data_IF_698362183589
#
_entry.id   IF_698362183589
#
_cell.length_a   1.000
_cell.length_b   1.000
_cell.length_c   1.000
_cell.angle_alpha   90.00
_cell.angle_beta   90.00
_cell.angle_gamma   90.00
#
_symmetry.space_group_name_H-M   'P 1'
#
loop_
_entity.id
_entity.type
_entity.pdbx_description
1 polymer ?
#
# COMPACT_ATOMS: atom_id res chain seq x y z
N UNK A 1 25.44 82.24 -50.09
CA UNK A 1 24.40 81.06 -50.18
C UNK A 1 24.64 79.73 -50.05
N UNK A 2 24.96 79.00 -49.01
CA UNK A 2 24.97 77.45 -49.03
C UNK A 2 23.37 77.01 -48.31
N UNK A 3 23.07 76.25 -48.99
CA UNK A 3 22.17 75.35 -48.85
C UNK A 3 21.86 73.87 -48.06
N UNK A 4 21.70 74.04 -46.95
CA UNK A 4 22.06 73.09 -45.98
C UNK A 4 21.27 71.76 -46.17
N UNK A 5 20.98 70.27 -47.03
CA UNK A 5 20.27 69.30 -46.80
C UNK A 5 20.44 68.48 -45.36
N UNK A 6 19.62 68.82 -45.32
CA UNK A 6 19.11 67.74 -43.30
C UNK A 6 18.60 66.39 -44.52
N UNK A 7 19.91 65.57 -43.70
CA UNK A 7 19.14 64.38 -43.66
C UNK A 7 18.71 63.92 -43.04
N UNK A 8 17.23 63.45 -42.82
CA UNK A 8 16.24 63.27 -41.57
C UNK A 8 16.65 61.43 -41.51
N UNK A 9 17.22 60.92 -40.95
CA UNK A 9 17.88 59.46 -41.01
C UNK A 9 16.96 58.98 -40.15
N UNK A 10 15.43 58.43 -40.96
CA UNK A 10 14.81 57.41 -40.37
C UNK A 10 15.08 56.47 -39.54
N UNK A 11 15.49 56.25 -38.59
CA UNK A 11 15.81 54.76 -38.29
C UNK A 11 14.44 54.26 -37.57
N UNK A 12 13.95 53.60 -38.27
CA UNK A 12 13.48 52.15 -37.94
C UNK A 12 13.88 51.56 -37.23
N UNK A 13 13.45 51.42 -36.18
CA UNK A 13 13.48 50.34 -34.95
C UNK A 13 12.83 49.47 -35.30
N UNK A 14 12.62 48.24 -35.95
CA UNK A 14 12.34 46.92 -36.50
C UNK A 14 12.48 46.50 -34.81
N UNK A 15 11.38 46.72 -34.01
CA UNK A 15 10.93 46.12 -32.47
C UNK A 15 10.81 44.54 -33.23
N UNK A 16 11.08 43.88 -33.47
CA UNK A 16 11.41 42.40 -33.49
C UNK A 16 10.64 42.01 -31.88
N UNK A 17 9.40 41.82 -31.65
CA UNK A 17 8.27 41.35 -31.35
C UNK A 17 8.99 39.83 -31.01
N UNK A 18 10.28 39.62 -30.06
CA UNK A 18 10.57 38.20 -29.94
C UNK A 18 9.62 37.79 -28.85
N UNK A 19 7.95 36.89 -29.40
CA UNK A 19 7.27 36.06 -29.21
C UNK A 19 8.14 34.95 -28.18
N UNK A 20 8.58 35.59 -27.28
CA UNK A 20 8.67 34.15 -26.32
C UNK A 20 8.01 33.28 -26.31
N UNK A 21 8.02 32.00 -26.55
CA UNK A 21 7.14 31.04 -26.72
C UNK A 21 6.32 30.81 -24.97
N UNK A 22 5.79 31.68 -24.30
CA UNK A 22 5.25 31.39 -23.18
C UNK A 22 4.59 29.78 -23.27
N UNK A 23 5.59 29.03 -22.33
CA UNK A 23 5.35 27.58 -22.76
C UNK A 23 4.02 27.59 -21.65
N UNK A 24 2.51 27.67 -22.36
CA UNK A 24 1.56 27.64 -21.64
C UNK A 24 1.21 26.48 -20.40
N UNK A 25 2.01 26.75 -19.23
CA UNK A 25 1.34 25.37 -18.68
C UNK A 25 0.46 24.84 -18.25
N UNK A 26 0.56 23.80 -19.57
CA UNK A 26 -0.87 23.01 -19.62
C UNK A 26 -1.34 23.06 -18.39
N UNK A 27 -2.95 22.93 -18.21
CA UNK A 27 -3.87 23.42 -17.50
C UNK A 27 -3.67 21.70 -16.70
N UNK A 28 -3.35 21.57 -14.78
CA UNK A 28 -3.53 20.73 -13.87
C UNK A 28 -4.62 19.60 -14.23
N UNK A 29 -4.33 18.66 -14.42
CA UNK A 29 -5.09 17.00 -15.22
C UNK A 29 -5.97 17.02 -14.12
N UNK A 30 -7.02 16.41 -14.71
CA UNK A 30 -8.51 16.76 -13.92
C UNK A 30 -8.42 15.55 -13.03
N UNK A 31 -8.90 15.39 -11.47
CA UNK A 31 -8.94 14.84 -10.37
C UNK A 31 -9.70 13.80 -11.02
N UNK A 32 -9.45 12.19 -10.54
CA UNK A 32 -10.15 11.26 -10.33
C UNK A 32 -11.41 10.88 -9.12
N UNK A 33 -12.38 10.30 -9.53
CA UNK A 33 -13.19 10.01 -8.98
C UNK A 33 -12.82 8.28 -8.36
N UNK A 34 -12.52 8.27 -7.05
CA UNK A 34 -12.48 7.07 -6.05
C UNK A 34 -13.84 6.39 -6.35
N UNK A 35 -14.47 5.04 -6.64
CA UNK A 35 -15.74 4.59 -7.12
C UNK A 35 -15.60 3.66 -6.04
N UNK A 36 -15.03 3.03 -5.04
CA UNK A 36 -14.51 1.94 -4.07
C UNK A 36 -13.34 1.62 -3.26
N UNK A 37 -13.54 1.13 -2.06
CA UNK A 37 -12.16 0.92 -1.86
C UNK A 37 -12.92 -0.57 -1.03
N UNK A 38 -12.02 -1.52 -1.32
CA UNK A 38 -12.27 -3.08 -0.50
C UNK A 38 -11.56 -3.63 -0.18
N UNK A 39 -11.62 -3.92 1.53
CA UNK A 39 -10.62 -4.94 2.25
C UNK A 39 -10.24 -5.78 1.84
N UNK A 40 -8.47 -6.12 1.90
CA UNK A 40 -8.14 -7.09 1.64
C UNK A 40 -7.83 -7.85 2.73
N UNK A 41 -7.01 -9.13 2.78
CA UNK A 41 -5.94 -9.56 3.79
C UNK A 41 -4.97 -8.85 3.48
N UNK A 42 -4.42 -7.96 4.99
CA UNK A 42 -3.61 -7.28 5.11
C UNK A 42 -3.33 -6.19 3.84
N UNK A 43 -4.14 -5.68 3.15
CA UNK A 43 -4.40 -4.91 2.04
C UNK A 43 -5.51 -4.54 1.75
N UNK A 44 -5.43 -3.43 0.51
CA UNK A 44 -7.03 -3.01 0.04
C UNK A 44 -6.68 -2.82 -1.35
N UNK A 45 -8.07 -2.65 -2.21
CA UNK A 45 -7.97 -2.34 -3.65
C UNK A 45 -8.66 -1.41 -3.35
N UNK A 46 -7.88 0.15 -4.06
CA UNK A 46 -8.74 0.93 -4.60
C UNK A 46 -8.69 1.01 -6.02
N UNK A 47 -10.76 1.22 -6.61
CA UNK A 47 -11.04 1.75 -7.79
C UNK A 47 -11.16 2.79 -8.26
N UNK A 48 -10.86 3.71 -9.06
CA UNK A 48 -11.31 4.61 -9.34
C UNK A 48 -11.69 4.84 -11.33
N UNK A 49 -12.95 5.81 -11.60
CA UNK A 49 -12.90 6.32 -12.68
C UNK A 49 -11.68 6.79 -13.32
N UNK A 50 -11.78 6.12 -14.86
CA UNK A 50 -10.30 6.36 -15.68
C UNK A 50 -11.16 8.11 -15.87
N UNK A 51 -9.37 9.08 -16.21
CA UNK A 51 -9.70 10.11 -16.73
C UNK A 51 -8.34 9.92 -18.06
N UNK A 52 -8.85 10.55 -18.90
CA UNK A 52 -8.16 10.99 -20.26
C UNK A 52 -7.26 11.47 -20.41
N UNK A 53 -6.28 11.40 -21.11
CA UNK A 53 -4.98 12.27 -20.71
C UNK A 53 -4.15 12.84 -20.29
N UNK A 54 -4.05 12.24 -19.17
CA UNK A 54 -3.18 11.66 -18.31
C UNK A 54 -2.28 10.66 -18.40
N UNK A 55 -0.74 10.60 -17.75
CA UNK A 55 0.54 9.80 -17.55
C UNK A 55 -0.21 8.62 -16.62
N UNK A 56 -0.89 8.66 -15.44
CA UNK A 56 -1.29 7.54 -14.53
C UNK A 56 -1.72 8.47 -13.67
N UNK A 57 -1.78 7.89 -12.01
CA UNK A 57 -2.34 7.88 -10.97
C UNK A 57 -1.01 7.45 -9.83
N UNK A 58 -1.24 8.19 -8.67
CA UNK A 58 -0.64 8.16 -7.13
C UNK A 58 -1.81 8.23 -6.38
N UNK A 59 -2.08 6.90 -6.13
CA UNK A 59 -2.98 6.37 -4.50
C UNK A 59 -2.05 6.76 -3.55
N UNK A 60 -2.57 7.66 -2.51
CA UNK A 60 -1.84 8.39 -1.26
C UNK A 60 -2.74 7.38 -0.12
N UNK A 61 -2.11 6.33 1.04
CA UNK A 61 -3.21 5.82 1.64
C UNK A 61 -2.08 6.51 2.86
N UNK A 62 -3.05 6.30 4.53
CA UNK A 62 -2.17 7.05 5.78
C UNK A 62 -3.27 6.25 6.90
N UNK A 63 -3.11 6.32 7.89
CA UNK A 63 -4.01 5.81 8.92
C UNK A 63 -4.76 7.13 9.86
N UNK A 64 -4.18 8.34 9.35
CA UNK A 64 -4.86 9.56 9.69
C UNK A 64 -5.68 10.30 8.53
N UNK A 65 -7.07 10.30 8.85
CA UNK A 65 -7.70 11.19 7.94
C UNK A 65 -7.06 12.62 7.47
N UNK A 66 -6.18 12.86 8.12
CA UNK A 66 -5.62 14.59 7.81
C UNK A 66 -4.38 14.59 7.00
N UNK A 67 -4.05 13.10 6.66
CA UNK A 67 -2.67 12.58 5.29
C UNK A 67 -1.36 13.24 5.87
N UNK A 68 -0.86 13.53 7.64
CA UNK A 68 0.42 14.16 8.00
C UNK A 68 1.18 12.76 6.95
N UNK A 69 2.21 13.82 6.90
CA UNK A 69 3.71 13.00 5.82
C UNK A 69 4.07 12.08 7.04
N UNK A 70 3.97 12.31 8.24
CA UNK A 70 4.78 10.79 8.87
C UNK A 70 3.90 9.56 8.91
N UNK A 71 2.33 9.91 8.92
CA UNK A 71 1.66 8.69 8.59
C UNK A 71 1.52 8.40 7.60
N UNK A 72 1.17 8.85 6.10
CA UNK A 72 0.90 8.91 4.64
C UNK A 72 2.11 7.89 3.74
N UNK A 73 1.49 7.51 3.07
CA UNK A 73 2.16 6.46 1.79
C UNK A 73 2.23 6.48 0.70
N UNK A 74 2.88 6.39 -0.44
CA UNK A 74 1.80 6.87 -1.79
C UNK A 74 2.37 5.55 -2.66
N UNK A 75 1.64 4.90 -3.94
CA UNK A 75 1.57 3.83 -4.26
C UNK A 75 1.36 4.78 -5.89
N UNK A 76 1.90 4.23 -7.08
CA UNK A 76 1.99 4.84 -8.52
C UNK A 76 1.69 3.53 -9.03
N UNK A 77 0.42 4.18 -10.35
CA UNK A 77 0.12 3.22 -11.26
C UNK A 77 0.48 4.35 -12.12
N UNK A 78 1.09 3.72 -13.60
CA UNK A 78 2.01 4.06 -14.39
C UNK A 78 1.63 4.26 -15.83
N UNK A 79 0.21 3.54 -15.69
CA UNK A 79 -0.84 3.55 -17.41
C UNK A 79 -1.73 4.31 -16.79
N UNK A 80 -2.62 5.33 -17.63
CA UNK A 80 -3.45 5.82 -18.17
C UNK A 80 -4.80 4.87 -17.89
N UNK A 81 -4.71 4.04 -18.54
CA UNK A 81 -5.79 2.59 -18.50
C UNK A 81 -5.84 2.07 -17.29
N UNK A 82 -5.25 2.47 -16.05
CA UNK A 82 -5.43 1.73 -14.87
C UNK A 82 -6.26 2.34 -14.49
N UNK A 83 -7.16 2.01 -13.69
CA UNK A 83 -8.83 1.87 -12.89
C UNK A 83 -8.62 1.46 -11.49
N UNK A 84 -7.77 0.78 -10.85
CA UNK A 84 -7.38 -0.18 -9.88
C UNK A 84 -5.64 -0.16 -9.17
N UNK A 85 -5.76 -0.03 -8.00
CA UNK A 85 -4.38 -0.58 -7.78
C UNK A 85 -5.01 -1.14 -6.16
N UNK A 86 -4.29 -2.03 -6.22
CA UNK A 86 -4.00 -2.99 -4.80
C UNK A 86 -2.87 -2.62 -4.22
N UNK A 87 -2.87 -2.18 -2.80
CA UNK A 87 -1.53 -2.11 -2.04
C UNK A 87 -1.79 -3.33 -0.74
N UNK A 88 -0.79 -4.24 -0.92
CA UNK A 88 -0.23 -4.84 0.23
C UNK A 88 0.32 -4.60 1.21
N UNK A 89 1.15 -5.83 2.37
CA UNK A 89 2.26 -5.26 3.14
C UNK A 89 1.43 -4.75 4.28
N UNK A 90 -0.04 -4.31 4.77
CA UNK A 90 -0.38 -3.20 5.32
C UNK A 90 -0.82 -3.73 6.63
N UNK A 91 -0.69 -3.47 7.61
CA UNK A 91 -1.28 -3.69 9.05
C UNK A 91 -3.23 -4.58 9.31
N UNK A 92 -3.24 -5.49 9.70
CA UNK A 92 -4.46 -6.26 10.00
C UNK A 92 -5.40 -5.30 10.66
N UNK A 93 -6.88 -5.63 10.58
CA UNK A 93 -7.35 -5.21 11.84
C UNK A 93 -7.05 -3.70 11.47
N UNK A 94 -6.35 -2.61 10.48
CA UNK A 94 -6.31 -1.18 10.46
C UNK A 94 -6.63 -0.34 9.29
N UNK A 95 -7.68 0.39 9.75
CA UNK A 95 -8.03 1.65 9.17
C UNK A 95 -7.04 2.42 8.60
N UNK A 96 -7.57 2.26 7.40
CA UNK A 96 -6.68 3.18 6.22
C UNK A 96 -7.77 4.43 5.73
N UNK A 97 -7.44 5.22 5.53
CA UNK A 97 -8.21 6.91 4.59
C UNK A 97 -7.38 6.63 3.40
N UNK A 98 -7.77 6.56 1.86
CA UNK A 98 -7.22 6.69 0.78
C UNK A 98 -7.85 7.18 -0.37
N UNK A 99 -7.08 7.95 -0.92
CA UNK A 99 -7.39 9.21 -1.73
C UNK A 99 -6.39 9.11 -3.16
N UNK A 100 -6.67 9.10 -4.19
CA UNK A 100 -6.28 9.36 -5.72
C UNK A 100 -6.22 10.80 -6.43
N UNK A 101 -5.06 10.91 -7.03
CA UNK A 101 -4.88 12.09 -8.01
C UNK A 101 -4.09 11.18 -9.15
N UNK A 102 -4.05 12.32 -10.28
CA UNK A 102 -4.17 11.93 -11.48
C UNK A 102 -2.40 12.64 -11.42
N UNK A 103 -1.61 12.27 -12.35
CA UNK A 103 -0.50 12.99 -13.23
C UNK A 103 -0.22 12.86 -14.47
N UNK A 104 0.38 14.30 -14.92
CA UNK A 104 0.89 14.37 -16.53
C UNK A 104 2.35 14.25 -16.24
N UNK A 105 3.01 13.74 -17.52
CA UNK A 105 4.47 13.92 -17.26
C UNK A 105 4.92 14.47 -18.44
N UNK A 106 5.65 15.86 -18.68
CA UNK A 106 6.05 16.40 -19.42
C UNK A 106 7.77 16.88 -19.10
N UNK A 107 8.09 15.69 -20.38
CA UNK A 107 9.98 15.65 -19.39
C UNK A 107 10.03 15.05 -18.88
N UNK A 108 11.25 15.28 -17.52
CA UNK A 108 11.23 15.04 -16.59
C UNK A 108 10.39 15.58 -15.29
N UNK A 109 9.77 16.74 -15.52
CA UNK A 109 8.60 16.86 -14.57
C UNK A 109 7.81 16.34 -14.44
N UNK A 110 6.37 16.15 -13.21
CA UNK A 110 5.09 15.64 -13.23
C UNK A 110 4.16 16.65 -12.99
N UNK A 111 3.62 17.08 -13.25
CA UNK A 111 2.28 17.75 -12.50
C UNK A 111 1.16 17.28 -12.37
N UNK A 112 0.87 17.17 -10.88
CA UNK A 112 -0.35 16.96 -10.68
C UNK A 112 -2.06 17.32 -9.93
N UNK A 113 -2.58 17.23 -10.06
CA UNK A 113 -4.49 17.24 -10.15
C UNK A 113 -4.39 17.38 -8.52
N UNK A 114 -5.35 18.07 -8.40
CA UNK A 114 -5.90 18.14 -6.71
C UNK A 114 -6.14 16.48 -6.45
N UNK A 115 -6.19 16.48 -5.37
CA UNK A 115 -6.88 14.78 -4.66
C UNK A 115 -7.92 14.43 -4.79
N UNK A 116 -8.74 13.35 -4.68
CA UNK A 116 -10.08 12.76 -4.54
C UNK A 116 -10.38 12.83 -3.43
N UNK A 117 -12.13 13.18 -3.04
CA UNK A 117 -12.25 13.03 -1.80
C UNK A 117 -11.89 11.62 -1.10
N UNK A 118 -11.32 11.97 0.08
CA UNK A 118 -10.67 10.03 0.67
C UNK A 118 -12.46 9.45 1.01
N UNK A 119 -11.54 8.22 1.12
CA UNK A 119 -12.59 7.10 1.49
C UNK A 119 -11.80 6.06 2.42
N UNK A 120 -12.60 5.51 3.56
CA UNK A 120 -11.93 4.50 4.72
C UNK A 120 -12.16 3.15 4.06
N UNK A 121 -11.36 2.21 4.83
CA UNK A 121 -11.23 1.11 4.62
C UNK A 121 -10.47 0.46 5.79
N UNK A 122 -11.06 -0.62 5.93
CA UNK A 122 -10.41 -1.46 7.20
C UNK A 122 -10.09 -2.60 6.88
N UNK A 123 -8.56 -3.05 6.95
CA UNK A 123 -8.02 -4.49 6.19
C UNK A 123 -8.36 -5.32 7.23
N UNK A 124 -9.00 -6.34 6.36
CA UNK A 124 -9.12 -8.19 6.77
C UNK A 124 -7.78 -8.76 7.58
N UNK A 125 -8.13 -9.27 8.60
CA UNK A 125 -6.64 -10.27 9.11
C UNK A 125 -6.69 -11.20 7.96
N UNK A 126 -5.33 -11.72 7.72
CA UNK A 126 -4.55 -12.61 7.25
C UNK A 126 -5.20 -14.10 7.73
N UNK A 127 -5.24 -14.64 7.02
CA UNK A 127 -5.22 -16.16 7.23
C UNK A 127 -4.37 -17.03 7.37
N UNK A 128 -4.18 -18.18 8.25
CA UNK A 128 -2.88 -19.22 7.79
C UNK A 128 -3.51 -19.87 7.09
N UNK A 129 -3.15 -19.76 5.75
CA UNK A 129 -3.11 -21.24 4.97
C UNK A 129 -2.09 -22.56 5.36
N UNK A 130 -2.63 -23.30 6.47
CA UNK A 130 -2.05 -24.51 6.78
C UNK A 130 -1.91 -25.96 5.47
N UNK A 131 -0.71 -26.79 5.18
CA UNK A 131 -0.19 -27.02 4.32
C UNK A 131 -0.61 -28.31 4.98
N UNK A 132 0.72 -29.17 5.75
CA UNK A 132 0.79 -30.26 6.27
C UNK A 132 1.32 -30.39 7.58
N UNK A 133 0.96 -31.87 8.04
CA UNK A 133 1.49 -31.94 9.12
C UNK A 133 2.53 -33.64 9.12
N UNK A 134 3.58 -33.42 9.01
CA UNK A 134 4.19 -35.01 9.19
C UNK A 134 4.84 -35.52 10.62
N UNK A 135 4.16 -36.71 10.63
CA UNK A 135 4.78 -37.10 11.74
C UNK A 135 6.72 -37.57 12.18
N UNK A 136 7.02 -37.41 12.86
CA UNK A 136 8.59 -37.71 13.30
C UNK A 136 8.37 -38.62 14.74
N UNK A 137 9.85 -39.29 15.01
CA UNK A 137 10.10 -39.88 15.98
C UNK A 137 9.68 -38.71 16.72
N UNK A 138 8.88 -39.34 18.28
CA UNK A 138 8.02 -38.63 19.38
C UNK A 138 7.58 -36.88 18.83
N UNK A 139 7.03 -36.70 17.85
CA UNK A 139 7.16 -35.13 17.38
C UNK A 139 6.13 -35.31 16.16
N UNK A 140 6.22 -33.96 15.38
CA UNK A 140 5.60 -33.79 14.06
C UNK A 140 6.69 -32.58 13.89
N UNK A 141 6.00 -32.13 12.38
CA UNK A 141 6.23 -30.85 11.55
C UNK A 141 5.63 -30.76 10.96
N UNK A 142 5.20 -29.00 10.92
CA UNK A 142 3.76 -28.54 10.39
C UNK A 142 4.23 -27.11 9.92
N UNK A 143 3.51 -27.73 8.52
CA UNK A 143 3.86 -26.33 7.70
C UNK A 143 2.61 -25.60 6.91
N UNK A 144 2.77 -24.42 6.68
CA UNK A 144 1.94 -23.41 6.54
C UNK A 144 2.83 -22.33 5.24
N UNK A 145 1.75 -21.78 4.46
CA UNK A 145 2.17 -20.75 3.62
C UNK A 145 2.20 -19.94 4.63
N UNK A 146 3.52 -18.82 4.05
CA UNK A 146 3.72 -17.29 4.67
C UNK A 146 2.55 -16.68 4.59
N UNK A 147 2.28 -15.91 5.66
CA UNK A 147 0.91 -14.83 5.61
C UNK A 147 1.67 -13.20 5.61
N UNK A 148 1.15 -12.49 5.00
CA UNK A 148 1.39 -10.97 4.91
C UNK A 148 1.13 -10.30 5.90
N UNK A 149 2.49 -9.24 6.71
CA UNK A 149 1.93 -8.56 7.76
C UNK A 149 2.23 -9.07 8.98
N UNK A 150 2.50 -9.97 9.27
CA UNK A 150 2.76 -10.62 10.48
C UNK A 150 4.02 -11.10 10.95
N UNK A 151 4.15 -10.94 12.48
CA UNK A 151 5.62 -10.74 13.29
C UNK A 151 5.89 -12.20 13.85
N UNK A 152 5.52 -13.27 13.59
CA UNK A 152 5.19 -14.59 13.56
C UNK A 152 3.81 -15.02 13.63
N UNK A 153 4.03 -16.39 14.54
CA UNK A 153 3.27 -17.15 14.81
C UNK A 153 2.91 -18.38 15.61
N UNK A 154 1.91 -18.89 16.18
CA UNK A 154 1.21 -19.39 17.53
C UNK A 154 1.18 -20.54 17.02
N UNK A 155 1.97 -21.87 16.90
CA UNK A 155 1.47 -23.23 16.80
C UNK A 155 0.74 -24.01 18.00
N UNK A 156 -0.51 -23.93 18.05
CA UNK A 156 -1.08 -24.74 19.26
C UNK A 156 -0.99 -26.41 18.76
N UNK A 157 -0.94 -27.28 20.20
CA UNK A 157 -1.35 -28.95 19.95
C UNK A 157 -1.94 -29.37 21.14
N UNK A 158 -2.85 -30.15 21.05
CA UNK A 158 -3.12 -31.00 22.05
C UNK A 158 -3.61 -32.47 21.90
N UNK A 159 -4.46 -33.28 22.68
CA UNK A 159 -4.37 -34.39 22.61
C UNK A 159 -6.35 -34.37 22.60
N UNK A 160 -6.45 -33.23 22.53
CA UNK A 160 -8.46 -32.85 22.63
C UNK A 160 -8.30 -32.23 21.38
N UNK A 161 -9.48 -32.44 20.79
CA UNK A 161 -9.87 -31.57 19.47
C UNK A 161 -10.05 -30.47 19.64
N UNK A 162 -10.84 -29.68 20.80
CA UNK A 162 -11.27 -28.73 21.25
C UNK A 162 -10.11 -27.69 21.91
N UNK A 163 -9.05 -28.11 21.50
CA UNK A 163 -7.92 -27.51 22.64
C UNK A 163 -8.15 -27.23 23.77
N UNK A 164 -8.77 -27.98 24.59
CA UNK A 164 -8.77 -27.44 26.09
C UNK A 164 -7.21 -27.08 26.71
N UNK A 165 -7.51 -26.08 27.50
CA UNK A 165 -6.09 -25.01 27.80
C UNK A 165 -5.22 -26.59 29.11
N UNK A 166 -6.03 -27.22 29.70
CA UNK A 166 -5.47 -28.22 30.07
C UNK A 166 -4.42 -29.43 29.56
N UNK A 167 -4.46 -29.47 28.35
CA UNK A 167 -3.83 -30.20 27.44
C UNK A 167 -3.60 -29.65 25.93
N UNK A 168 -3.52 -28.36 26.06
CA UNK A 168 -3.25 -27.76 25.02
C UNK A 168 -1.62 -26.68 25.58
N UNK A 169 -0.55 -27.38 24.66
CA UNK A 169 0.96 -26.58 24.66
C UNK A 169 0.49 -25.93 23.29
N UNK A 170 2.05 -25.03 23.60
CA UNK A 170 2.16 -23.61 22.03
C UNK A 170 3.18 -23.47 21.82
N UNK A 171 4.06 -23.47 20.83
CA UNK A 171 5.14 -22.99 20.17
C UNK A 171 4.95 -21.51 19.86
N UNK A 172 6.04 -20.29 20.23
CA UNK A 172 5.58 -19.33 19.57
C UNK A 172 7.21 -19.38 18.87
N UNK A 173 6.85 -18.61 17.52
CA UNK A 173 7.47 -19.13 16.17
C UNK A 173 7.45 -16.98 16.39
N UNK A 174 8.44 -16.51 16.45
CA UNK A 174 8.92 -15.20 16.58
C UNK A 174 9.33 -14.51 15.06
N UNK A 175 9.82 -15.61 14.19
CA UNK A 175 9.66 -14.98 12.62
C UNK A 175 8.88 -15.10 11.70
N UNK A 176 8.53 -14.04 11.35
CA UNK A 176 7.05 -13.73 10.78
C UNK A 176 7.25 -14.25 9.24
N UNK A 177 8.65 -14.55 8.64
CA UNK A 177 9.04 -15.23 6.91
C UNK A 177 8.79 -17.12 7.39
N UNK A 178 8.94 -17.39 8.64
CA UNK A 178 8.52 -18.93 8.92
C UNK A 178 7.64 -19.57 8.08
N UNK A 179 7.59 -20.62 7.99
CA UNK A 179 6.59 -21.38 7.06
C UNK A 179 6.49 -22.83 7.72
N UNK A 180 7.53 -23.04 8.54
CA UNK A 180 7.43 -24.52 9.26
C UNK A 180 7.59 -24.26 10.31
N UNK A 181 7.54 -25.10 11.35
CA UNK A 181 7.98 -25.48 12.87
C UNK A 181 8.04 -27.23 12.96
N UNK A 182 9.17 -27.40 14.14
CA UNK A 182 8.81 -29.00 14.58
C UNK A 182 8.84 -28.85 15.97
N UNK A 183 7.81 -30.15 16.53
CA UNK A 183 7.53 -30.09 17.21
C UNK A 183 8.30 -31.41 18.19
N UNK A 184 8.90 -31.25 19.34
CA UNK A 184 9.56 -32.15 19.85
C UNK A 184 9.40 -33.07 21.11
N UNK A 185 9.57 -34.27 21.72
CA UNK A 185 9.47 -34.35 23.14
C UNK A 185 7.94 -35.04 23.50
N UNK A 186 7.09 -35.36 22.07
CA UNK A 186 5.79 -35.46 22.16
C UNK A 186 5.73 -37.02 23.12
N UNK A 187 4.65 -37.59 23.72
CA UNK A 187 4.34 -39.17 23.98
C UNK A 187 3.55 -39.55 22.55
N UNK A 188 4.55 -41.27 22.87
CA UNK A 188 4.62 -41.59 21.70
C UNK A 188 2.65 -42.39 21.88
N UNK A 189 2.35 -42.89 20.50
CA UNK A 189 1.17 -43.45 20.61
C UNK A 189 -0.40 -42.33 20.93
N UNK A 190 0.13 -41.19 20.82
CA UNK A 190 -1.18 -40.31 20.60
C UNK A 190 -1.58 -39.23 19.99
N UNK A 191 -2.74 -39.29 19.53
CA UNK A 191 -3.19 -38.42 18.19
C UNK A 191 -2.82 -37.07 19.17
N UNK A 192 -2.81 -36.41 18.11
CA UNK A 192 -2.46 -34.85 18.24
C UNK A 192 -3.22 -33.76 17.27
N UNK A 193 -3.55 -33.23 17.67
CA UNK A 193 -4.52 -31.92 17.03
C UNK A 193 -3.60 -30.53 17.09
N UNK A 194 -3.46 -30.01 15.75
CA UNK A 194 -2.77 -29.07 15.49
C UNK A 194 -3.60 -27.85 14.53
N UNK A 195 -2.93 -26.46 14.89
CA UNK A 195 -3.71 -25.58 14.50
C UNK A 195 -2.04 -24.16 14.28
N UNK A 196 -2.30 -23.67 13.64
CA UNK A 196 -1.36 -22.07 13.41
C UNK A 196 -2.61 -21.30 13.68
N UNK A 197 -1.54 -20.28 14.36
CA UNK A 197 -2.47 -18.64 14.76
C UNK A 197 -1.08 -17.81 13.90
N UNK A 198 -2.07 -16.88 13.73
CA UNK A 198 -1.32 -15.80 13.21
C UNK A 198 -0.99 -14.87 14.47
N UNK A 199 0.93 -14.72 14.79
CA UNK A 199 0.87 -13.03 15.61
C UNK A 199 1.26 -12.23 15.35
N UNK A 200 0.12 -11.55 15.23
CA UNK A 200 -0.02 -10.07 15.28
C UNK A 200 1.20 -9.12 16.11
N UNK A 201 1.86 -8.10 15.69
CA UNK A 201 2.75 -7.30 16.62
C UNK A 201 1.59 -6.66 17.44
N UNK A 202 1.34 -6.55 18.53
CA UNK A 202 0.72 -5.84 19.35
C UNK A 202 1.35 -4.31 19.29
N UNK A 203 0.74 -3.53 18.48
CA UNK A 203 1.17 -2.01 19.16
C UNK A 203 0.48 -2.00 20.72
N UNK A 204 1.29 -1.77 21.46
CA UNK A 204 1.44 -1.11 22.58
C UNK A 204 0.32 -0.71 22.67
N UNK A 205 -0.98 -0.80 23.36
CA UNK A 205 -2.01 0.48 23.22
C UNK A 205 -1.54 1.80 23.84
N UNK A 206 -1.08 2.71 23.88
CA UNK A 206 -0.69 3.89 24.15
C UNK A 206 -1.36 3.82 25.76
N UNK A 207 0.02 3.64 26.68
CA UNK A 207 -0.49 3.56 28.20
C UNK A 207 -1.25 4.77 28.08
N UNK A 208 -2.73 4.69 28.71
CA UNK A 208 -3.42 5.81 28.72
C UNK A 208 -2.67 6.77 30.17
N UNK A 209 -2.61 8.19 30.24
CA UNK A 209 -1.71 8.52 31.40
C UNK A 209 -2.74 8.69 32.54
#
# INVERSE_FOLDING_TARGET
MKKTLSVCLALLMLLSCFAVPTTAFAAAPKKPTVSSVSAGAAAFTVKWKKVSGVTGYQVQYSTSSKFSSKTSKTATAKKDKTTAKTVSGLRSKTKYYVRVRTYKTSGKKKKYSSWSSAKSVTTKVAKVNFKSVSAERLGFTVKWSKAPSVSGYRVQYSTSSKFNKKVTKALKVTNGNATSATITGLKGGKKYYVRVQLSLIHISEPTRP
#
